data_IF_791156957915
#
_entry.id   IF_791156957915
#
_cell.length_a   1.000
_cell.length_b   1.000
_cell.length_c   1.000
_cell.angle_alpha   90.00
_cell.angle_beta   90.00
_cell.angle_gamma   90.00
#
_symmetry.space_group_name_H-M   'P 1'
#
loop_
_entity.id
_entity.type
_entity.pdbx_description
1 polymer ?
#
# COMPACT_ATOMS: atom_id res chain seq x y z
N UNK A 1 4.02 -2.18 -14.77
CA UNK A 1 5.08 -2.04 -15.46
C UNK A 1 6.06 -3.32 -15.35
N UNK A 2 7.04 -3.80 -15.63
CA UNK A 2 8.17 -4.30 -15.56
C UNK A 2 9.13 -3.89 -16.78
N UNK A 3 10.18 -3.56 -16.43
CA UNK A 3 11.13 -2.99 -17.40
C UNK A 3 12.62 -3.10 -16.49
N UNK A 4 13.90 -2.68 -17.61
CA UNK A 4 15.37 -2.91 -16.80
C UNK A 4 15.87 -4.20 -16.37
N UNK A 5 16.80 -4.56 -15.88
CA UNK A 5 17.88 -5.56 -15.78
C UNK A 5 18.28 -5.51 -14.44
N UNK A 6 19.21 -6.57 -13.82
CA UNK A 6 19.09 -6.69 -12.05
C UNK A 6 18.84 -6.66 -11.07
N UNK A 7 19.61 -5.82 -10.01
CA UNK A 7 18.49 -5.87 -8.81
C UNK A 7 16.73 -5.88 -8.61
N UNK A 8 15.96 -5.94 -8.51
CA UNK A 8 14.64 -6.04 -8.91
C UNK A 8 14.23 -5.43 -7.07
N UNK A 9 13.21 -4.08 -8.26
CA UNK A 9 12.75 -3.06 -7.30
C UNK A 9 11.04 -3.07 -7.11
N UNK A 10 10.61 -3.92 -6.65
CA UNK A 10 8.99 -4.55 -6.45
C UNK A 10 8.18 -2.80 -5.79
N UNK A 11 7.11 -2.77 -6.61
CA UNK A 11 6.29 -1.51 -5.86
C UNK A 11 5.02 -1.74 -5.85
N UNK A 12 4.61 -1.54 -4.73
CA UNK A 12 3.61 -1.80 -4.37
C UNK A 12 2.47 -0.89 -3.83
N UNK A 13 1.41 -0.60 -5.03
CA UNK A 13 -0.06 0.02 -4.24
C UNK A 13 -0.80 -0.70 -3.36
N UNK A 14 -2.18 0.38 -2.73
CA UNK A 14 -3.12 -0.04 -2.16
C UNK A 14 -4.64 0.35 -2.77
N UNK A 15 -5.75 0.44 -1.77
CA UNK A 15 -6.88 1.19 -1.95
C UNK A 15 -7.00 2.55 -1.87
N UNK A 16 -7.40 3.48 -3.19
CA UNK A 16 -8.27 2.94 -4.28
C UNK A 16 -7.00 3.13 -5.67
N UNK A 17 -5.75 3.13 -5.16
CA UNK A 17 -4.71 3.05 -6.06
C UNK A 17 -4.82 2.11 -7.21
N UNK A 18 -3.48 2.25 -8.23
CA UNK A 18 -2.53 1.47 -9.17
C UNK A 18 -1.52 1.92 -9.61
N UNK A 19 -0.62 1.02 -10.26
CA UNK A 19 0.36 1.34 -10.77
C UNK A 19 1.00 3.03 -11.12
N UNK A 20 -0.14 3.17 -11.40
CA UNK A 20 -0.75 5.38 -11.81
C UNK A 20 0.24 5.84 -10.57
N UNK A 21 0.10 5.39 -9.09
CA UNK A 21 0.42 5.97 -8.06
C UNK A 21 1.85 6.07 -8.36
N UNK A 22 2.65 5.12 -8.48
CA UNK A 22 4.02 5.27 -8.80
C UNK A 22 4.70 6.10 -9.94
N UNK A 23 4.10 6.64 -11.04
CA UNK A 23 4.42 7.24 -12.07
C UNK A 23 5.51 8.13 -12.32
N UNK A 24 5.46 9.01 -11.19
CA UNK A 24 6.53 10.30 -10.73
C UNK A 24 7.45 9.83 -9.95
N UNK A 25 7.58 8.71 -9.83
CA UNK A 25 8.43 8.13 -8.57
C UNK A 25 9.35 7.05 -9.32
N UNK A 26 9.01 6.25 -10.48
CA UNK A 26 9.62 5.09 -10.93
C UNK A 26 10.77 5.83 -11.89
N UNK A 27 10.74 6.35 -12.59
CA UNK A 27 11.44 7.44 -13.76
C UNK A 27 12.70 7.68 -12.55
N UNK A 28 12.99 8.09 -11.65
CA UNK A 28 13.60 8.62 -10.36
C UNK A 28 14.86 7.43 -10.24
N UNK A 29 14.24 6.42 -10.27
CA UNK A 29 15.01 4.87 -10.43
C UNK A 29 15.35 3.81 -11.63
N UNK A 30 15.14 4.59 -12.54
CA UNK A 30 15.42 4.05 -14.35
C UNK A 30 16.90 3.58 -13.60
N UNK A 31 17.79 2.60 -14.20
CA UNK A 31 19.13 2.19 -14.37
C UNK A 31 19.58 2.05 -13.13
N UNK A 32 18.49 1.92 -11.80
CA UNK A 32 19.06 1.38 -10.83
C UNK A 32 19.11 -0.18 -10.36
N UNK A 33 18.17 -0.59 -11.22
CA UNK A 33 17.78 -2.23 -11.29
C UNK A 33 16.42 -2.73 -12.61
N UNK A 34 15.51 -3.72 -11.94
CA UNK A 34 14.53 -3.94 -13.06
C UNK A 34 13.29 -3.83 -11.94
N UNK A 35 12.54 -2.57 -12.90
CA UNK A 35 11.25 -2.04 -11.98
C UNK A 35 10.38 -3.00 -12.22
N UNK A 36 9.43 -3.52 -11.62
CA UNK A 36 8.23 -4.33 -11.21
C UNK A 36 7.13 -3.09 -10.46
N UNK A 37 5.85 -2.72 -11.08
CA UNK A 37 4.81 -2.56 -10.76
C UNK A 37 3.87 -3.12 -10.84
N UNK A 38 3.09 -4.09 -10.24
CA UNK A 38 1.88 -4.80 -10.46
C UNK A 38 0.82 -3.97 -9.88
N UNK A 39 -0.11 -3.97 -11.33
CA UNK A 39 -1.26 -3.79 -9.98
C UNK A 39 -2.49 -4.93 -9.33
N UNK A 40 -2.46 -4.76 -8.62
CA UNK A 40 -3.66 -5.34 -7.68
C UNK A 40 -4.34 -5.98 -8.19
N UNK A 41 -5.13 -7.31 -7.97
CA UNK A 41 -6.14 -8.15 -8.83
C UNK A 41 -7.45 -7.02 -8.23
N UNK A 42 -7.77 -6.98 -9.11
CA UNK A 42 -9.24 -5.70 -9.24
C UNK A 42 -9.09 -4.19 -9.64
N UNK A 43 -7.79 -4.27 -9.54
CA UNK A 43 -6.88 -2.80 -9.33
C UNK A 43 -6.41 -2.40 -11.04
N UNK A 44 -6.08 -0.95 -11.28
CA UNK A 44 -6.13 -0.52 -12.12
C UNK A 44 -5.85 -1.56 -13.46
N UNK A 45 -5.14 -1.69 -14.13
CA UNK A 45 -4.82 -2.77 -15.63
C UNK A 45 -5.14 -4.39 -15.32
N UNK A 46 -5.09 -5.02 -13.99
CA UNK A 46 -5.40 -6.16 -13.72
C UNK A 46 -6.82 -6.71 -13.74
N UNK A 47 -7.31 -7.48 -14.11
CA UNK A 47 -8.22 -8.45 -14.01
C UNK A 47 -9.18 -8.26 -13.00
N UNK A 48 -10.79 -8.16 -13.41
CA UNK A 48 -11.65 -8.09 -12.17
C UNK A 48 -11.87 -9.90 -11.83
N UNK A 49 -12.58 -10.08 -10.89
CA UNK A 49 -13.05 -11.34 -10.54
C UNK A 49 -14.40 -11.82 -11.08
N UNK A 50 -14.65 -12.86 -11.42
CA UNK A 50 -15.99 -13.15 -12.31
C UNK A 50 -16.96 -13.35 -11.17
N UNK A 51 -16.71 -13.39 -10.19
CA UNK A 51 -17.58 -13.63 -8.75
C UNK A 51 -16.47 -12.90 -7.47
N UNK A 52 -17.09 -11.58 -7.46
CA UNK A 52 -16.69 -10.55 -7.03
C UNK A 52 -17.14 -10.96 -5.53
N UNK A 53 -16.52 -10.92 -4.27
CA UNK A 53 -16.92 -10.78 -3.01
C UNK A 53 -15.74 -10.13 -1.83
N UNK A 54 -16.35 -9.92 -0.41
CA UNK A 54 -15.18 -9.80 0.29
C UNK A 54 -14.17 -10.50 0.61
N UNK A 55 -14.49 -12.12 0.75
CA UNK A 55 -13.44 -13.08 0.74
C UNK A 55 -12.68 -13.19 -0.06
N UNK A 56 -13.31 -13.03 -1.76
CA UNK A 56 -12.15 -13.27 -3.13
C UNK A 56 -11.27 -12.26 -3.11
N UNK A 57 -11.94 -10.84 -2.89
CA UNK A 57 -10.82 -9.56 -2.49
C UNK A 57 -10.08 -9.94 -1.04
N UNK A 58 -9.65 -10.57 -0.26
CA UNK A 58 -9.35 -10.56 1.12
C UNK A 58 -7.78 -10.03 1.07
N UNK A 59 -7.27 -9.89 1.94
CA UNK A 59 -6.08 -9.89 2.43
C UNK A 59 -5.39 -11.23 2.07
N UNK A 60 -5.72 -11.48 2.42
CA UNK A 60 -4.71 -13.33 2.11
C UNK A 60 -5.03 -13.40 1.55
N UNK A 61 -5.91 -13.26 0.04
CA UNK A 61 -5.81 -13.89 -1.36
C UNK A 61 -4.96 -13.16 -2.21
N UNK A 62 -5.19 -11.72 -1.73
CA UNK A 62 -3.59 -10.88 -2.53
C UNK A 62 -2.35 -11.11 -1.93
N UNK A 63 -2.13 -12.14 -0.61
CA UNK A 63 -1.01 -12.36 -0.31
C UNK A 63 0.03 -13.35 -1.14
N UNK A 64 -1.26 -14.51 -1.34
CA UNK A 64 -1.67 -15.83 -2.17
C UNK A 64 -0.60 -15.33 -4.07
N UNK A 65 -1.63 -14.33 -4.65
CA UNK A 65 -1.64 -13.62 -5.58
C UNK A 65 -0.35 -12.98 -5.98
N UNK A 66 0.42 -12.59 -5.09
CA UNK A 66 1.22 -11.95 -5.33
C UNK A 66 2.23 -12.65 -4.99
N UNK A 67 2.66 -13.94 -3.91
CA UNK A 67 3.07 -14.62 -4.10
C UNK A 67 3.30 -15.93 -5.10
N UNK A 68 2.74 -15.79 -6.01
CA UNK A 68 1.85 -16.59 -6.89
C UNK A 68 2.98 -15.64 -8.46
N UNK A 69 2.66 -14.91 -8.38
CA UNK A 69 3.28 -13.42 -9.00
C UNK A 69 4.45 -13.30 -9.12
N UNK A 70 5.14 -12.93 -7.71
CA UNK A 70 6.84 -12.88 -7.74
C UNK A 70 7.40 -14.24 -8.03
N UNK A 71 6.60 -15.97 -7.80
CA UNK A 71 7.24 -16.58 -8.05
C UNK A 71 7.20 -17.35 -9.64
N UNK A 72 5.95 -16.49 -10.33
CA UNK A 72 6.33 -16.46 -11.97
C UNK A 72 7.02 -15.24 -12.83
N UNK A 73 7.51 -14.62 -12.19
CA UNK A 73 8.51 -13.51 -12.86
C UNK A 73 9.61 -13.86 -13.56
N UNK A 74 9.98 -14.72 -12.53
CA UNK A 74 11.35 -15.33 -12.12
C UNK A 74 12.36 -13.83 -12.17
N UNK A 75 12.32 -13.69 -10.72
CA UNK A 75 13.73 -12.55 -10.32
C UNK A 75 14.89 -13.47 -10.07
N UNK A 76 16.20 -12.50 -10.54
CA UNK A 76 17.13 -13.32 -10.23
C UNK A 76 18.10 -13.04 -9.24
N UNK A 77 17.50 -12.19 -8.18
CA UNK A 77 17.86 -11.54 -6.76
C UNK A 77 17.19 -11.50 -6.19
N UNK A 78 18.00 -11.12 -4.88
CA UNK A 78 17.03 -10.41 -3.34
C UNK A 78 16.10 -9.02 -3.87
N UNK A 79 14.82 -9.08 -3.48
CA UNK A 79 14.02 -7.60 -4.54
C UNK A 79 14.11 -7.05 -3.46
N UNK A 80 14.32 -5.22 -3.58
CA UNK A 80 13.88 -4.14 -2.81
C UNK A 80 11.96 -3.98 -2.75
N UNK A 81 11.60 -4.15 -1.69
CA UNK A 81 9.95 -3.92 -1.79
C UNK A 81 9.57 -2.00 -1.64
N UNK A 82 8.99 -1.70 -2.19
CA UNK A 82 8.64 -0.48 -2.09
C UNK A 82 7.06 0.39 -1.82
N UNK A 83 6.40 -0.12 -1.03
CA UNK A 83 5.33 -0.46 -0.33
C UNK A 83 4.59 0.83 0.59
N UNK A 84 3.12 0.98 0.19
CA UNK A 84 1.84 2.07 0.28
C UNK A 84 1.01 1.10 0.95
N UNK A 85 0.27 1.55 1.97
CA UNK A 85 -1.11 1.50 2.15
C UNK A 85 -1.68 -0.10 2.37
N UNK A 86 -2.30 -1.35 1.98
CA UNK A 86 -2.33 -2.45 1.51
C UNK A 86 -1.40 -3.42 0.78
N UNK A 87 -0.60 -2.44 0.38
CA UNK A 87 0.44 -3.22 -0.77
C UNK A 87 1.71 -3.09 0.50
N UNK A 88 1.65 -2.33 1.69
CA UNK A 88 2.67 -2.76 2.35
C UNK A 88 2.71 -3.88 3.71
N UNK A 89 1.04 -3.98 3.97
CA UNK A 89 0.50 -5.51 4.66
C UNK A 89 0.92 -6.87 3.63
N UNK A 90 0.47 -6.77 2.86
CA UNK A 90 1.45 -7.90 1.54
C UNK A 90 2.79 -7.79 1.59
N UNK A 91 3.48 -6.88 1.58
CA UNK A 91 4.66 -6.57 1.38
C UNK A 91 5.49 -7.46 2.96
N UNK A 92 5.00 -6.93 3.79
CA UNK A 92 5.58 -7.31 4.95
C UNK A 92 5.17 -8.62 5.00
N UNK A 93 4.17 -9.32 4.93
CA UNK A 93 3.87 -10.50 5.03
C UNK A 93 5.00 -11.34 4.06
N UNK A 94 4.88 -11.22 2.91
CA UNK A 94 5.56 -11.86 2.05
C UNK A 94 7.37 -11.10 2.61
N UNK A 95 7.89 -10.35 3.05
CA UNK A 95 8.83 -10.12 3.81
C UNK A 95 9.25 -11.37 5.20
N UNK A 96 8.42 -11.04 5.92
CA UNK A 96 8.25 -12.36 6.69
C UNK A 96 8.14 -14.05 6.15
N UNK A 97 7.71 -14.10 5.28
CA UNK A 97 7.75 -15.69 4.87
C UNK A 97 9.14 -16.20 4.08
N UNK A 98 9.61 -14.76 3.44
CA UNK A 98 10.92 -14.99 2.58
C UNK A 98 11.90 -14.06 2.64
N UNK A 99 12.37 -13.95 4.28
CA UNK A 99 13.35 -12.69 4.55
C UNK A 99 14.61 -12.77 3.92
N UNK A 100 15.08 -13.92 3.40
CA UNK A 100 15.91 -14.48 2.25
C UNK A 100 16.26 -13.55 1.00
N UNK A 101 15.04 -13.30 0.12
CA UNK A 101 14.40 -12.96 -0.99
C UNK A 101 14.50 -11.45 -0.86
N UNK A 102 14.42 -10.71 0.44
CA UNK A 102 14.85 -9.38 0.81
C UNK A 102 15.70 -8.53 0.93
N UNK A 103 16.21 -7.89 -0.18
CA UNK A 103 17.63 -6.37 -0.10
C UNK A 103 16.95 -5.85 0.95
N UNK A 104 15.89 -4.97 0.93
CA UNK A 104 15.91 -3.76 1.66
C UNK A 104 13.96 -3.75 1.52
N UNK A 105 13.59 -2.56 2.41
CA UNK A 105 11.84 -2.55 2.59
C UNK A 105 12.30 -0.84 2.92
N UNK A 106 11.10 -0.29 1.34
CA UNK A 106 11.05 0.91 2.16
C UNK A 106 9.44 0.91 1.92
N UNK A 107 8.87 1.78 2.83
CA UNK A 107 7.36 1.57 3.07
C UNK A 107 7.09 3.06 3.67
N UNK A 108 5.83 3.54 3.18
CA UNK A 108 5.26 5.18 3.68
C UNK A 108 3.91 4.94 3.82
N UNK A 109 3.24 5.33 4.57
CA UNK A 109 1.63 5.51 5.04
C UNK A 109 1.06 4.01 5.30
N UNK A 110 1.93 3.08 5.87
CA UNK A 110 1.78 1.39 6.05
C UNK A 110 1.12 1.28 7.37
N UNK A 111 0.49 -0.07 7.30
CA UNK A 111 -0.31 -0.78 8.13
C UNK A 111 0.61 -1.88 8.63
N UNK A 112 0.99 -0.91 9.96
CA UNK A 112 2.46 -1.62 10.64
C UNK A 112 2.19 -2.03 11.96
N UNK A 113 0.64 -2.32 12.44
CA UNK A 113 0.32 -3.18 13.88
C UNK A 113 -1.20 -2.91 13.61
N UNK A 114 -2.02 -3.75 14.36
CA UNK A 114 -3.29 -3.87 15.15
C UNK A 114 -3.70 -2.57 14.81
N UNK A 115 -5.03 -2.10 15.35
CA UNK A 115 -5.08 -0.77 15.67
C UNK A 115 -6.84 -0.58 16.54
N UNK A 116 -6.96 0.32 17.17
CA UNK A 116 -8.23 0.66 17.62
C UNK A 116 -8.85 1.59 16.75
N UNK A 117 -10.09 2.02 17.18
CA UNK A 117 -10.43 2.87 16.70
C UNK A 117 -10.44 4.50 17.30
N UNK A 118 -9.84 4.50 19.08
CA UNK A 118 -8.82 5.28 19.46
C UNK A 118 -8.48 6.17 18.84
N UNK A 119 -7.40 5.05 18.10
CA UNK A 119 -5.87 5.16 17.05
C UNK A 119 -6.22 5.77 15.53
N UNK A 120 -7.69 5.32 15.58
CA UNK A 120 -8.16 5.90 13.87
C UNK A 120 -8.14 7.59 14.03
N UNK A 121 -7.35 8.21 12.79
CA UNK A 121 -7.73 9.63 12.66
C UNK A 121 -9.14 9.61 12.86
N UNK A 122 -10.21 10.98 13.69
CA UNK A 122 -11.18 11.37 14.20
C UNK A 122 -12.42 11.55 13.27
N UNK A 123 -11.22 12.62 12.54
CA UNK A 123 -12.07 12.86 11.15
C UNK A 123 -12.96 12.01 10.16
N UNK A 124 -12.09 11.25 10.00
CA UNK A 124 -12.34 9.84 9.15
C UNK A 124 -12.92 8.58 9.42
N UNK A 125 -13.38 8.49 11.49
CA UNK A 125 -13.82 7.30 12.03
C UNK A 125 -15.37 7.33 11.37
N UNK A 126 -16.07 8.30 11.18
CA UNK A 126 -17.37 8.19 11.36
C UNK A 126 -17.50 7.65 9.28
N UNK A 127 -17.24 8.09 8.41
CA UNK A 127 -16.64 7.38 7.04
C UNK A 127 -16.41 6.07 7.07
N UNK A 128 -15.43 5.73 7.95
CA UNK A 128 -14.77 4.13 7.90
C UNK A 128 -15.53 3.46 8.62
N UNK A 129 -16.41 3.51 9.64
CA UNK A 129 -17.25 3.09 10.15
C UNK A 129 -18.65 2.80 9.35
N UNK A 130 -19.00 3.78 8.56
CA UNK A 130 -20.28 3.17 7.40
C UNK A 130 -19.77 2.84 6.28
N UNK A 131 -18.65 2.59 5.79
CA UNK A 131 -17.99 1.63 4.88
C UNK A 131 -18.12 0.95 5.31
N UNK A 132 -17.68 -0.11 6.93
CA UNK A 132 -17.91 -1.09 7.03
C UNK A 132 -18.94 -1.99 7.60
N UNK A 133 -20.40 -0.78 7.44
CA UNK A 133 -21.23 -1.69 7.66
C UNK A 133 -22.25 -1.81 6.28
N UNK A 134 -23.42 -1.95 6.36
CA UNK A 134 -24.13 -2.55 5.24
C UNK A 134 -24.01 -1.07 4.05
N UNK A 135 -24.19 0.32 4.81
CA UNK A 135 -24.19 0.95 4.35
C UNK A 135 -23.26 1.40 3.02
N UNK A 136 -22.17 0.59 3.14
CA UNK A 136 -20.73 0.58 2.69
C UNK A 136 -21.22 0.09 0.85
N UNK A 137 -22.24 -0.54 1.09
CA UNK A 137 -22.59 -0.97 -0.64
C UNK A 137 -22.88 0.01 -1.34
N UNK A 138 -24.03 0.47 -0.70
CA UNK A 138 -24.43 1.85 -1.76
C UNK A 138 -23.16 2.62 -1.65
N UNK A 139 -22.82 3.28 -0.55
CA UNK A 139 -21.79 4.05 -0.51
C UNK A 139 -20.12 3.44 -1.55
N UNK A 140 -19.89 2.77 -1.91
CA UNK A 140 -19.03 2.36 -2.64
C UNK A 140 -19.51 2.06 -3.93
N UNK A 141 -19.90 0.89 -4.23
CA UNK A 141 -20.42 0.08 -5.20
C UNK A 141 -21.17 1.03 -6.02
N UNK A 142 -22.29 1.91 -5.13
CA UNK A 142 -23.04 2.82 -6.10
C UNK A 142 -22.57 4.47 -6.68
N UNK A 143 -22.18 4.70 -5.46
CA UNK A 143 -21.90 6.40 -5.34
C UNK A 143 -20.26 6.33 -5.43
N UNK A 144 -19.41 5.20 -5.82
CA UNK A 144 -17.88 5.41 -5.81
C UNK A 144 -17.57 6.63 -4.62
N UNK A 145 -17.45 6.18 -3.49
CA UNK A 145 -16.85 7.54 -2.33
C UNK A 145 -15.45 7.36 -2.39
N UNK A 146 -14.63 6.13 -2.32
CA UNK A 146 -13.62 5.66 -2.38
C UNK A 146 -12.52 6.79 -3.01
N UNK A 147 -13.00 6.44 -4.14
CA UNK A 147 -12.60 7.12 -5.34
C UNK A 147 -12.76 8.62 -5.71
N UNK A 148 -14.15 9.33 -5.59
CA UNK A 148 -14.29 10.25 -5.47
C UNK A 148 -14.31 11.44 -4.64
N UNK A 149 -13.75 10.85 -3.17
CA UNK A 149 -14.39 11.76 -1.60
C UNK A 149 -12.99 11.06 -1.17
N UNK A 150 -12.55 10.42 -0.91
CA UNK A 150 -11.72 9.24 0.14
C UNK A 150 -9.89 9.90 -0.64
N UNK A 151 -10.13 9.33 -1.84
CA UNK A 151 -9.23 9.94 -2.36
C UNK A 151 -8.14 11.18 -2.40
N UNK A 152 -9.24 12.16 -2.73
CA UNK A 152 -9.01 13.48 -2.97
C UNK A 152 -8.25 14.28 -1.71
N UNK A 153 -9.51 14.14 -1.06
CA UNK A 153 -9.31 14.43 0.14
C UNK A 153 -7.80 13.92 1.43
N UNK A 154 -7.16 13.03 1.27
CA UNK A 154 -6.37 12.47 1.10
C UNK A 154 -4.92 12.78 0.49
N UNK A 155 -4.66 13.72 -0.42
CA UNK A 155 -3.78 14.11 -1.08
C UNK A 155 -3.93 15.80 -0.59
N UNK A 156 -2.57 16.64 -0.31
CA UNK A 156 -2.36 18.48 0.22
C UNK A 156 -3.01 18.92 -1.70
N UNK A 157 -2.17 18.35 -2.41
CA UNK A 157 -2.41 19.06 -3.90
C UNK A 157 -3.81 18.81 -4.03
N UNK A 158 -4.19 19.39 -5.25
CA UNK A 158 -5.15 19.18 -5.95
C UNK A 158 -5.01 18.46 -7.72
N UNK A 159 -5.71 17.35 -7.36
CA UNK A 159 -5.65 16.44 -8.35
C UNK A 159 -5.54 16.94 -9.91
N UNK A 160 -5.68 17.12 -11.13
CA UNK A 160 -5.87 17.77 -12.49
C UNK A 160 -7.29 16.32 -12.82
N UNK A 161 -8.31 16.94 -13.73
CA UNK A 161 -9.57 16.12 -13.98
C UNK A 161 -8.61 14.56 -14.85
N UNK A 162 -7.61 14.68 -15.44
CA UNK A 162 -6.57 13.71 -16.22
C UNK A 162 -6.46 12.86 -15.25
N UNK A 163 -5.68 13.08 -13.71
CA UNK A 163 -4.72 12.17 -12.74
C UNK A 163 -6.49 11.63 -12.13
N UNK A 164 -7.34 12.54 -12.16
CA UNK A 164 -8.49 11.85 -11.51
C UNK A 164 -9.42 11.03 -12.30
N UNK A 165 -9.56 11.05 -13.53
CA UNK A 165 -9.85 10.27 -14.63
C UNK A 165 -8.99 8.60 -14.47
N UNK A 166 -7.62 8.92 -14.57
CA UNK A 166 -6.93 7.69 -14.40
C UNK A 166 -7.14 6.72 -12.77
N UNK A 167 -7.70 7.41 -11.79
CA UNK A 167 -7.87 6.86 -10.70
C UNK A 167 -9.38 6.33 -10.61
N UNK A 168 -9.99 7.02 -11.62
CA UNK A 168 -11.60 6.52 -11.70
C UNK A 168 -11.95 5.47 -12.99
N UNK A 169 -10.47 5.04 -13.60
CA UNK A 169 -10.66 3.85 -15.18
C UNK A 169 -10.85 2.43 -14.09
N UNK A 170 -10.57 1.93 -13.60
CA UNK A 170 -10.27 0.93 -12.62
C UNK A 170 -12.27 0.51 -12.00
N UNK A 171 -12.76 1.26 -12.28
CA UNK A 171 -14.12 1.79 -10.87
C UNK A 171 -15.34 2.56 -11.66
N UNK A 172 -15.30 2.94 -13.16
CA UNK A 172 -16.45 3.67 -13.75
C UNK A 172 -17.55 2.51 -13.57
N UNK A 173 -17.72 1.41 -13.80
CA UNK A 173 -19.00 0.80 -13.45
C UNK A 173 -19.27 0.32 -12.49
N UNK A 174 -20.72 0.77 -12.15
CA UNK A 174 -21.07 0.60 -10.63
C UNK A 174 -21.25 -0.66 -10.49
N UNK A 175 -21.35 -1.19 -9.05
CA UNK A 175 -21.51 -2.27 -8.87
C UNK A 175 -20.37 -3.40 -8.40
N UNK A 176 -20.14 -4.89 -9.16
CA UNK A 176 -19.48 -5.35 -8.62
C UNK A 176 -17.53 -5.03 -9.15
N UNK A 177 -17.63 -3.95 -10.15
CA UNK A 177 -16.23 -3.79 -10.82
C UNK A 177 -15.55 -2.81 -9.34
N UNK A 178 -16.17 -2.48 -8.03
CA UNK A 178 -15.65 -1.65 -7.47
C UNK A 178 -15.68 -2.66 -6.08
N UNK A 179 -16.13 -3.68 -6.12
CA UNK A 179 -15.57 -4.57 -4.88
C UNK A 179 -14.59 -4.61 -4.37
N UNK A 180 -13.20 -4.60 -4.91
CA UNK A 180 -12.12 -4.31 -4.26
C UNK A 180 -11.98 -3.07 -3.16
N UNK A 181 -12.47 -1.97 -3.62
CA UNK A 181 -12.21 -0.85 -2.82
C UNK A 181 -13.78 -0.82 -1.80
N UNK A 182 -14.27 -1.46 -1.38
CA UNK A 182 -15.42 -1.96 -0.31
C UNK A 182 -14.75 -3.12 -0.09
N UNK A 183 -13.82 -4.22 -0.11
CA UNK A 183 -13.39 -5.34 0.34
C UNK A 183 -11.89 -4.26 1.48
N UNK A 184 -11.15 -3.67 0.72
CA UNK A 184 -10.66 -2.90 1.41
C UNK A 184 -10.81 -2.12 2.97
N UNK A 185 -11.75 -1.18 2.91
CA UNK A 185 -11.91 -0.56 4.62
C UNK A 185 -12.11 -1.53 5.43
N UNK A 186 -13.48 -2.30 4.71
CA UNK A 186 -13.53 -3.84 5.46
C UNK A 186 -13.06 -4.83 6.40
N UNK A 187 -11.50 -4.79 5.97
CA UNK A 187 -10.66 -5.29 6.46
C UNK A 187 -9.43 -5.13 7.08
N UNK A 188 -9.42 -3.34 6.98
CA UNK A 188 -8.53 -2.60 7.88
C UNK A 188 -8.60 -3.20 9.51
N UNK A 189 -7.38 -3.89 10.50
CA UNK A 189 -7.10 -4.46 11.26
C UNK A 189 -7.49 -3.37 12.76
N UNK A 190 -9.02 -3.90 12.83
CA UNK A 190 -9.53 -2.31 14.26
C UNK A 190 -10.26 -3.13 14.91
N UNK A 191 -9.73 -2.93 16.33
CA UNK A 191 -10.08 -3.29 17.42
C UNK A 191 -10.57 -4.97 17.46
N UNK A 192 -9.34 -5.46 17.09
CA UNK A 192 -9.19 -7.12 16.78
C UNK A 192 -9.90 -7.89 15.58
N UNK A 193 -10.85 -7.14 14.44
CA UNK A 193 -10.98 -7.66 13.60
C UNK A 193 -11.06 -6.69 12.44
N UNK A 194 -11.12 -7.71 11.28
CA UNK A 194 -10.93 -9.19 11.29
C UNK A 194 -10.38 -9.90 11.73
N UNK A 195 -10.49 -10.91 12.69
CA UNK A 195 -9.32 -11.48 13.24
C UNK A 195 -8.57 -12.20 12.53
N UNK A 196 -8.80 -12.67 11.24
CA UNK A 196 -7.80 -13.21 10.38
C UNK A 196 -6.44 -12.37 9.89
N UNK A 197 -7.14 -11.22 9.63
CA UNK A 197 -6.25 -9.87 9.30
C UNK A 197 -5.63 -9.03 10.17
N UNK A 198 -5.66 -9.66 11.47
CA UNK A 198 -5.37 -8.84 12.34
C UNK A 198 -3.80 -9.93 12.88
N UNK A 199 -4.85 -11.04 12.97
CA UNK A 199 -3.09 -12.44 13.27
C UNK A 199 -2.09 -12.04 12.00
N UNK A 200 -2.52 -12.13 10.90
CA UNK A 200 -1.52 -11.84 9.64
C UNK A 200 -0.88 -10.51 9.99
N UNK A 201 -1.44 -9.26 10.40
CA UNK A 201 -0.68 -8.23 10.47
C UNK A 201 0.51 -7.87 11.89
N UNK A 202 -0.42 -8.87 12.87
CA UNK A 202 0.67 -9.01 14.32
C UNK A 202 1.63 -10.04 13.95
N UNK A 203 1.79 -11.00 12.95
CA UNK A 203 2.69 -12.13 12.75
C UNK A 203 3.98 -11.19 12.40
N UNK A 204 3.61 -10.04 11.14
CA UNK A 204 4.70 -9.15 10.37
C UNK A 204 5.23 -8.40 11.03
N UNK A 205 4.20 -7.66 11.57
CA UNK A 205 4.83 -6.97 13.14
C UNK A 205 6.06 -6.99 13.96
N UNK A 206 5.61 -8.54 14.44
CA UNK A 206 6.50 -9.01 15.47
C UNK A 206 8.04 -9.18 14.58
N UNK A 207 7.50 -10.22 13.93
CA UNK A 207 8.78 -10.29 12.52
C UNK A 207 9.85 -8.64 12.39
N UNK A 208 8.81 -7.51 12.26
CA UNK A 208 9.51 -6.54 11.30
C UNK A 208 10.24 -5.65 12.47
N UNK A 209 9.82 -6.00 13.70
CA UNK A 209 10.45 -5.54 14.95
C UNK A 209 11.92 -5.88 15.38
N UNK A 210 12.28 -7.09 14.85
CA UNK A 210 13.39 -8.22 15.55
C UNK A 210 14.15 -8.82 14.30
N UNK A 211 13.91 -8.18 12.74
CA UNK A 211 14.59 -8.55 11.75
C UNK A 211 15.62 -7.47 11.45
N UNK A 212 16.49 -7.87 10.80
CA UNK A 212 17.61 -6.92 10.32
C UNK A 212 17.53 -6.59 9.16
N UNK A 213 16.66 -6.86 7.84
CA UNK A 213 15.85 -6.52 6.72
C UNK A 213 16.69 -5.06 7.10
N UNK A 214 17.16 -4.31 5.82
CA UNK A 214 17.41 -2.53 5.70
C UNK A 214 15.93 -2.16 5.52
N UNK A 215 15.64 -0.88 6.22
CA UNK A 215 14.25 0.06 6.06
C UNK A 215 15.01 1.05 5.72
N UNK A 216 13.78 2.09 4.40
CA UNK A 216 13.39 2.84 4.73
C UNK A 216 12.05 3.21 5.08
N UNK A 217 12.25 4.24 5.91
CA UNK A 217 10.88 4.59 6.82
C UNK A 217 10.43 6.23 6.09
N UNK A 218 9.53 6.19 4.83
CA UNK A 218 9.16 7.78 4.51
C UNK A 218 8.41 8.21 5.39
N UNK A 219 8.23 9.15 6.76
CA UNK A 219 7.25 9.40 7.29
C UNK A 219 6.47 10.50 6.68
N UNK A 220 5.23 10.71 6.39
CA UNK A 220 4.59 11.87 5.87
C UNK A 220 4.17 12.51 7.29
N UNK A 221 4.27 14.14 6.56
CA UNK A 221 3.82 15.30 7.38
C UNK A 221 3.12 15.74 6.87
N UNK A 222 1.66 15.85 7.68
CA UNK A 222 1.37 15.53 8.85
C UNK A 222 0.61 13.79 8.62
N UNK A 223 0.91 13.44 7.46
CA UNK A 223 0.27 11.92 7.19
C UNK A 223 -1.11 11.70 7.75
N UNK A 224 -1.61 10.50 7.41
CA UNK A 224 -2.95 10.22 7.62
C UNK A 224 -3.32 8.99 8.64
N UNK A 225 -2.62 7.73 8.24
CA UNK A 225 -3.03 6.54 8.99
C UNK A 225 -1.45 5.80 9.62
N UNK A 226 -0.70 6.75 9.32
CA UNK A 226 0.72 5.89 10.38
C UNK A 226 1.50 7.14 10.67
N UNK A 227 0.24 7.60 11.81
CA UNK A 227 0.76 8.54 13.08
C UNK A 227 0.60 8.59 14.42
N UNK A 228 0.66 9.24 15.35
CA UNK A 228 0.16 8.55 16.82
C UNK A 228 1.26 7.14 16.78
N UNK A 229 0.59 6.34 17.80
CA UNK A 229 1.23 5.09 18.19
C UNK A 229 1.68 4.15 17.09
N UNK A 230 0.93 3.86 15.52
CA UNK A 230 1.69 3.37 14.45
C UNK A 230 2.72 4.24 14.12
N UNK A 231 2.69 4.93 14.34
CA UNK A 231 4.62 5.98 13.80
C UNK A 231 5.50 5.91 14.90
N UNK A 232 4.83 5.50 16.40
CA UNK A 232 5.84 4.89 17.18
C UNK A 232 6.12 4.05 17.26
N UNK A 233 5.45 2.61 17.18
CA UNK A 233 5.22 1.69 16.73
C UNK A 233 6.37 1.05 15.90
N UNK A 234 6.96 1.51 14.39
CA UNK A 234 7.41 1.16 13.69
C UNK A 234 8.83 2.13 13.56
N UNK A 235 8.82 3.18 14.63
CA UNK A 235 9.92 3.91 14.94
C UNK A 235 10.97 3.32 15.82
N UNK A 236 10.37 2.02 16.07
CA UNK A 236 11.04 0.50 17.15
C UNK A 236 11.67 -0.48 16.05
N UNK A 237 11.53 -0.43 14.68
CA UNK A 237 12.30 -1.48 14.06
C UNK A 237 13.30 -1.55 13.81
N UNK A 238 14.08 -2.28 14.30
CA UNK A 238 15.66 -2.65 13.83
C UNK A 238 15.84 -2.08 12.34
N UNK A 239 17.55 -1.96 12.24
CA UNK A 239 18.20 -1.33 11.05
C UNK A 239 17.24 -0.63 10.14
N UNK A 240 16.66 0.26 10.67
CA UNK A 240 15.79 1.88 10.05
C UNK A 240 16.25 2.77 9.75
N UNK A 241 15.95 3.36 8.60
CA UNK A 241 16.66 5.34 8.41
C UNK A 241 15.13 5.58 8.14
N UNK A 242 15.10 6.76 9.15
CA UNK A 242 13.78 7.79 8.56
C UNK A 242 13.90 9.02 8.06
N UNK A 243 13.33 8.95 7.49
CA UNK A 243 13.03 10.67 6.70
C UNK A 243 11.90 10.63 6.70
N UNK A 244 11.31 12.41 6.66
CA UNK A 244 10.33 13.03 6.77
C UNK A 244 10.04 13.54 5.36
N UNK A 245 8.85 13.24 4.63
CA UNK A 245 8.50 14.16 3.29
C UNK A 245 7.16 14.84 3.74
N UNK A 246 6.61 16.07 3.30
CA UNK A 246 4.78 16.58 3.52
C UNK A 246 4.37 15.75 2.51
N UNK A 247 3.29 15.68 3.48
CA UNK A 247 2.07 15.07 2.26
C UNK A 247 1.14 14.49 3.71
N UNK A 248 -0.50 14.03 2.67
CA UNK A 248 -0.87 13.01 4.01
C UNK A 248 -1.13 11.83 3.45
N UNK A 249 -2.23 10.90 3.09
CA UNK A 249 -2.18 9.39 2.96
C UNK A 249 -1.46 8.92 1.33
N UNK A 250 -1.66 9.40 1.05
CA UNK A 250 -1.01 9.35 -1.12
C UNK A 250 -0.07 10.44 -0.70
N UNK A 251 1.05 10.37 -0.04
CA UNK A 251 2.46 11.23 -0.61
C UNK A 251 2.72 11.03 -1.69
N UNK A 252 2.89 10.26 -2.67
CA UNK A 252 3.43 10.13 -3.35
C UNK A 252 2.75 11.09 -4.69
N UNK A 253 1.30 11.43 -4.55
CA UNK A 253 0.72 12.82 -5.24
C UNK A 253 1.77 13.86 -4.64
N UNK A 254 1.87 14.22 -3.83
CA UNK A 254 2.14 15.40 -2.85
C UNK A 254 3.93 15.56 -2.86
N UNK A 255 4.74 14.88 -2.58
CA UNK A 255 6.29 14.68 -2.73
C UNK A 255 6.69 13.69 -3.26
N UNK A 256 6.32 13.57 -4.51
CA UNK A 256 7.00 12.82 -5.65
C UNK A 256 8.47 12.83 -5.73
N UNK A 257 8.88 14.29 -5.56
CA UNK A 257 10.45 14.11 -6.10
C UNK A 257 11.17 14.00 -5.00
N UNK A 258 10.80 14.23 -3.65
CA UNK A 258 11.48 14.00 -2.75
C UNK A 258 11.71 12.71 -1.92
N UNK A 259 10.87 12.01 -2.12
CA UNK A 259 10.62 10.35 -2.23
C UNK A 259 11.56 9.46 -3.14
N UNK A 260 11.51 10.64 -4.31
CA UNK A 260 12.26 9.74 -5.23
C UNK A 260 13.41 9.67 -5.06
N UNK A 261 14.02 10.96 -4.62
CA UNK A 261 15.19 11.63 -4.42
C UNK A 261 16.18 10.71 -3.34
N UNK A 262 15.29 9.93 -1.83
CA UNK A 262 15.80 9.47 -0.58
C UNK A 262 15.51 7.97 -1.21
N UNK A 263 14.91 7.57 -1.99
CA UNK A 263 14.39 6.33 -2.58
C UNK A 263 16.06 5.78 -3.05
N UNK A 264 16.56 6.60 -4.15
CA UNK A 264 17.73 6.71 -4.91
C UNK A 264 18.58 6.66 -4.05
N UNK A 265 18.87 7.76 -2.89
CA UNK A 265 20.44 7.62 -2.15
C UNK A 265 20.47 6.55 -1.40
N UNK A 266 19.14 6.11 -0.58
CA UNK A 266 18.94 4.71 0.02
C UNK A 266 19.58 3.43 -0.79
N UNK A 267 19.00 3.25 -1.96
CA UNK A 267 19.44 2.01 -2.40
C UNK A 267 21.02 2.46 -2.88
N UNK A 268 21.64 3.87 -3.48
CA UNK A 268 22.93 3.65 -3.57
C UNK A 268 23.90 3.64 -2.56
N UNK A 269 23.27 3.93 -1.40
CA UNK A 269 23.96 3.24 0.33
C UNK A 269 24.03 1.66 0.51
N UNK A 270 25.12 1.30 -0.39
CA UNK A 270 25.60 0.00 0.16
C UNK A 270 25.69 -0.32 1.26
N UNK A 271 25.29 -1.51 1.76
CA UNK A 271 25.64 -2.13 2.78
C UNK A 271 27.26 -2.39 3.04
#
# INVERSE_FOLDING_TARGET
LDSGEGQSIVFLHGNPASSFLWRNITPAVEGMGRIVVPDLIGMGGSDKLDNPSQENYSLKEHIKWFDDFINGIKLDKKIILVIHDWGSAIGFDFAKKYPERIAGIVYMEAIVCPMKWSDWPENATKVFKLMRSDAGEELILEKNIFVERILPSSIIRKLSDEEMSNYRKPFLKAGSDRQPTLSWPRQIPLNDEPTEVVDIVRKYSEFMKINNIKKLFINADPGSILIGQQREFCRKWNNQKEVTVKGLHFIQEDSPQDISNEIDIWIKQKS
#
